data_IF_344239533096
#
_entry.id   IF_344239533096
#
_cell.length_a   1.000
_cell.length_b   1.000
_cell.length_c   1.000
_cell.angle_alpha   90.00
_cell.angle_beta   90.00
_cell.angle_gamma   90.00
#
_symmetry.space_group_name_H-M   'P 1'
#
loop_
_entity.id
_entity.type
_entity.pdbx_description
1 polymer ?
#
# COMPACT_ATOMS: atom_id res chain seq x y z
N UNK A 1 -28.10 0.52 -14.27
CA UNK A 1 -26.51 -0.05 -14.19
C UNK A 1 -25.98 -0.39 -12.35
N UNK A 2 -26.24 -0.65 -11.57
CA UNK A 2 -25.91 -1.58 -10.38
C UNK A 2 -24.05 -1.35 -10.31
N UNK A 3 -23.50 -1.09 -9.18
CA UNK A 3 -22.36 -0.82 -8.53
C UNK A 3 -22.20 -1.60 -7.48
N UNK A 4 -21.54 -3.00 -7.22
CA UNK A 4 -21.18 -3.81 -5.58
C UNK A 4 -19.47 -3.68 -5.68
N UNK A 5 -19.71 -3.72 -4.21
CA UNK A 5 -17.76 -3.89 -3.46
C UNK A 5 -17.99 -5.20 -3.46
N UNK A 6 -16.95 -5.79 -3.57
CA UNK A 6 -16.73 -7.28 -3.91
C UNK A 6 -14.93 -7.35 -2.91
N UNK A 7 -14.89 -7.91 -2.17
CA UNK A 7 -13.81 -8.21 -1.05
C UNK A 7 -13.71 -9.94 -0.85
N UNK A 8 -12.26 -10.76 -0.49
CA UNK A 8 -11.45 -11.55 -0.87
C UNK A 8 -10.28 -11.85 -0.35
N UNK A 9 -9.65 -12.54 0.17
CA UNK A 9 -8.72 -13.29 1.08
C UNK A 9 -8.38 -13.16 2.53
N UNK A 10 -7.82 -13.42 3.33
CA UNK A 10 -7.41 -13.61 4.56
C UNK A 10 -9.29 -12.26 5.10
N UNK A 11 -9.91 -13.38 6.29
CA UNK A 11 -10.63 -12.15 6.91
C UNK A 11 -10.46 -12.31 8.45
N UNK A 12 -9.25 -13.09 9.14
CA UNK A 12 -9.28 -13.48 10.63
C UNK A 12 -9.51 -12.92 11.33
N UNK A 13 -9.33 -10.99 10.94
CA UNK A 13 -10.47 -10.18 12.13
C UNK A 13 -11.25 -9.06 11.22
N UNK A 14 -12.00 -9.80 10.25
CA UNK A 14 -12.98 -9.00 9.50
C UNK A 14 -12.78 -7.80 8.67
N UNK A 15 -11.14 -7.87 8.10
CA UNK A 15 -10.69 -6.99 7.25
C UNK A 15 -11.55 -6.97 5.81
N UNK A 16 -12.27 -7.89 5.24
CA UNK A 16 -13.23 -8.02 4.46
C UNK A 16 -14.06 -6.88 4.93
N UNK A 17 -14.67 -6.91 5.78
CA UNK A 17 -16.07 -5.83 5.87
C UNK A 17 -17.31 -6.63 5.62
N UNK A 18 -17.44 -8.13 5.96
CA UNK A 18 -18.27 -9.13 5.23
C UNK A 18 -19.47 -9.19 6.01
N UNK A 19 -18.79 -8.48 7.55
CA UNK A 19 -19.84 -8.99 8.74
C UNK A 19 -19.40 -9.83 9.52
N UNK A 20 -18.21 -11.00 9.37
CA UNK A 20 -18.03 -12.31 10.07
C UNK A 20 -16.40 -11.82 9.82
N UNK A 21 -16.05 -12.97 10.85
CA UNK A 21 -14.72 -13.35 10.56
C UNK A 21 -15.14 -15.12 10.20
N UNK A 22 -13.97 -15.27 9.09
CA UNK A 22 -13.16 -16.55 8.88
C UNK A 22 -11.92 -16.53 8.46
N UNK A 23 -11.07 -17.88 8.17
CA UNK A 23 -9.61 -17.89 7.98
C UNK A 23 -9.76 -17.34 6.71
N UNK A 24 -10.39 -17.72 5.41
CA UNK A 24 -10.48 -17.15 4.32
C UNK A 24 -11.66 -16.66 3.45
N UNK A 25 -11.52 -16.42 2.34
CA UNK A 25 -12.42 -15.88 1.29
C UNK A 25 -12.10 -15.97 0.10
N UNK A 26 -12.09 -17.73 -0.43
CA UNK A 26 -11.27 -17.80 -1.56
C UNK A 26 -11.75 -17.34 -3.19
N UNK A 27 -13.09 -16.56 -3.23
CA UNK A 27 -13.69 -16.20 -4.13
C UNK A 27 -13.96 -14.97 -3.85
N UNK A 28 -14.13 -14.07 -4.86
CA UNK A 28 -14.53 -12.36 -4.39
C UNK A 28 -16.35 -12.89 -3.96
N UNK A 29 -16.69 -11.87 -2.76
CA UNK A 29 -18.13 -12.14 -2.37
C UNK A 29 -18.43 -10.85 -2.30
N UNK A 30 -19.97 -10.34 -2.47
CA UNK A 30 -20.22 -8.99 -2.24
C UNK A 30 -20.50 -8.45 -1.18
N UNK A 31 -20.28 -7.52 -0.56
CA UNK A 31 -20.04 -7.00 0.80
C UNK A 31 -21.47 -6.00 0.95
N UNK A 32 -21.53 -6.45 2.39
CA UNK A 32 -23.40 -5.60 2.44
C UNK A 32 -22.85 -3.95 3.01
N UNK A 33 -23.50 -3.04 2.60
CA UNK A 33 -22.75 -1.98 2.65
C UNK A 33 -24.52 -1.68 3.05
N UNK A 34 -25.48 -2.01 3.44
CA UNK A 34 -26.98 -1.42 3.50
C UNK A 34 -26.89 -1.13 5.11
N UNK A 35 -25.74 -1.03 5.73
CA UNK A 35 -25.50 -0.34 7.32
C UNK A 35 -24.70 0.52 8.08
N UNK A 36 -24.31 0.85 6.36
CA UNK A 36 -23.34 2.31 6.41
C UNK A 36 -23.80 2.91 5.07
N UNK A 37 -23.49 4.62 5.23
CA UNK A 37 -23.60 5.61 4.06
C UNK A 37 -22.88 5.53 2.88
N UNK A 38 -21.84 4.69 2.80
CA UNK A 38 -20.88 4.29 2.06
C UNK A 38 -22.04 3.61 0.52
N UNK A 39 -21.39 4.37 -0.94
CA UNK A 39 -22.22 3.58 -1.94
C UNK A 39 -20.58 3.34 -2.97
N UNK A 40 -20.87 2.22 -3.80
CA UNK A 40 -19.62 1.60 -4.07
C UNK A 40 -19.51 2.13 -5.54
N UNK A 41 -20.23 2.97 -6.15
CA UNK A 41 -20.08 3.95 -7.23
C UNK A 41 -19.37 4.83 -6.69
N UNK A 42 -19.35 5.63 -5.13
CA UNK A 42 -18.36 6.59 -4.96
C UNK A 42 -17.10 6.67 -4.19
N UNK A 43 -16.89 4.87 -4.46
CA UNK A 43 -15.62 4.80 -3.66
C UNK A 43 -14.22 5.07 -4.54
N UNK A 44 -13.51 6.39 -4.09
CA UNK A 44 -12.01 6.75 -5.00
C UNK A 44 -10.81 6.22 -4.45
N UNK A 45 -10.80 5.33 -3.23
CA UNK A 45 -9.61 4.57 -2.84
C UNK A 45 -9.64 3.53 -1.95
N UNK A 46 -9.10 2.30 -2.09
CA UNK A 46 -9.31 1.28 -1.46
C UNK A 46 -7.56 1.19 -0.50
N UNK A 47 -7.31 0.30 0.31
CA UNK A 47 -6.17 0.71 1.33
C UNK A 47 -6.59 -0.45 1.93
N UNK A 48 -5.25 -1.56 2.54
CA UNK A 48 -5.64 -2.45 3.64
C UNK A 48 -4.16 -2.13 4.36
N UNK A 49 -3.96 -2.66 5.71
CA UNK A 49 -3.32 -2.83 6.22
C UNK A 49 -2.84 -4.49 6.45
N UNK A 50 -2.23 -4.84 8.07
CA UNK A 50 -2.48 -6.12 8.39
C UNK A 50 -3.50 -6.89 7.98
N UNK A 51 -4.39 -6.57 8.96
CA UNK A 51 -5.85 -6.86 9.44
C UNK A 51 -6.92 -5.98 9.27
N UNK A 52 -6.69 -4.77 8.47
CA UNK A 52 -7.65 -3.86 8.91
C UNK A 52 -8.02 -3.17 7.44
N UNK A 53 -9.08 -2.29 6.88
CA UNK A 53 -8.98 -1.83 5.85
C UNK A 53 -9.52 -0.06 5.83
N UNK A 54 -8.91 0.56 5.03
CA UNK A 54 -10.29 2.00 4.78
C UNK A 54 -10.64 1.97 3.19
N UNK A 55 -11.32 3.10 3.37
CA UNK A 55 -12.03 3.06 2.29
C UNK A 55 -12.43 4.45 1.94
N UNK A 56 -12.09 5.59 1.04
CA UNK A 56 -12.06 6.89 0.79
C UNK A 56 -13.31 6.71 -0.12
N UNK A 57 -14.20 7.47 0.04
CA UNK A 57 -15.36 8.26 -0.98
C UNK A 57 -14.77 9.48 -1.62
N UNK A 58 -15.82 9.98 -2.77
CA UNK A 58 -15.77 10.98 -3.35
C UNK A 58 -15.89 12.02 -2.77
N UNK A 59 -16.57 11.92 -1.48
CA UNK A 59 -17.37 13.04 -1.04
C UNK A 59 -16.16 13.45 0.66
N UNK A 60 -14.59 12.78 0.51
CA UNK A 60 -13.70 12.80 1.47
C UNK A 60 -14.34 12.09 2.68
N UNK A 61 -15.27 11.09 2.74
CA UNK A 61 -15.61 10.50 4.21
C UNK A 61 -14.68 9.35 4.08
N UNK A 62 -14.52 8.50 5.23
CA UNK A 62 -13.41 7.76 5.50
C UNK A 62 -14.30 6.72 5.53
N UNK A 63 -14.50 5.36 5.62
CA UNK A 63 -14.82 4.25 6.12
C UNK A 63 -13.47 2.47 6.92
N UNK A 64 -13.80 2.46 7.81
CA UNK A 64 -12.50 1.41 8.39
C UNK A 64 -13.16 -0.09 8.40
N UNK A 65 -12.77 -0.86 8.53
CA UNK A 65 -13.29 -2.39 9.21
C UNK A 65 -12.26 -3.27 9.23
N UNK A 66 -12.57 -4.59 10.26
CA UNK A 66 -11.16 -5.04 10.63
C UNK A 66 -10.48 -5.18 11.74
N UNK A 67 -9.25 -5.29 12.46
CA UNK A 67 -8.47 -5.60 12.93
C UNK A 67 -7.94 -4.66 13.60
N UNK A 68 -8.53 -4.02 15.29
CA UNK A 68 -8.59 -3.22 16.12
C UNK A 68 -7.88 -3.10 17.70
N UNK A 69 -6.76 -4.36 17.50
CA UNK A 69 -6.25 -3.89 18.74
C UNK A 69 -5.63 -3.20 19.17
N UNK A 70 -4.40 -2.22 18.14
CA UNK A 70 -3.98 -1.19 18.41
C UNK A 70 -4.91 0.47 17.70
N UNK A 71 -5.83 -0.10 17.79
CA UNK A 71 -7.11 1.20 17.65
C UNK A 71 -6.71 1.98 15.60
N UNK A 72 -6.22 0.77 14.98
CA UNK A 72 -6.27 0.92 13.72
C UNK A 72 -6.74 1.37 12.84
N UNK A 73 -8.28 0.92 13.34
CA UNK A 73 -9.47 0.94 13.04
C UNK A 73 -9.76 2.35 13.20
N UNK A 74 -9.45 3.15 14.37
CA UNK A 74 -9.90 4.30 14.76
C UNK A 74 -11.35 4.16 15.80
N UNK A 75 -12.06 3.36 16.38
CA UNK A 75 -12.99 3.06 17.23
C UNK A 75 -12.27 2.62 18.53
N UNK A 76 -13.06 3.41 19.57
CA UNK A 76 -12.67 3.30 21.18
C UNK A 76 -12.80 2.15 21.65
N UNK A 77 -12.68 0.76 20.66
CA UNK A 77 -12.88 -0.36 21.30
C UNK A 77 -11.50 -1.19 20.76
N UNK A 78 -11.02 -2.78 21.25
CA UNK A 78 -10.03 -3.71 21.00
C UNK A 78 -10.88 -5.03 20.34
N UNK A 79 -12.25 -4.62 19.89
CA UNK A 79 -12.96 -5.55 19.77
C UNK A 79 -12.83 -5.08 17.84
N UNK A 80 -12.67 -6.57 17.08
CA UNK A 80 -12.65 -6.00 15.40
C UNK A 80 -14.05 -5.86 14.86
N UNK A 81 -14.10 -4.56 13.86
CA UNK A 81 -15.17 -4.32 12.91
C UNK A 81 -15.30 -4.52 12.01
N UNK A 82 -16.24 -5.59 12.20
CA UNK A 82 -16.62 -6.74 11.02
C UNK A 82 -17.45 -5.98 9.89
N UNK A 83 -17.95 -4.96 9.85
CA UNK A 83 -18.52 -4.15 8.67
C UNK A 83 -18.02 -2.65 9.01
N UNK A 84 -17.87 -2.28 7.08
CA UNK A 84 -17.32 -0.91 7.39
C UNK A 84 -18.06 -0.13 7.91
N UNK A 85 -17.53 1.14 8.88
CA UNK A 85 -17.95 2.34 9.86
C UNK A 85 -17.51 3.46 9.35
N UNK A 86 -18.39 4.17 8.83
CA UNK A 86 -17.92 5.44 9.10
C UNK A 86 -16.99 6.83 10.03
N UNK A 87 -15.76 7.09 9.59
CA UNK A 87 -14.78 8.26 10.41
C UNK A 87 -15.05 9.33 11.20
N UNK A 88 -16.04 9.54 9.97
CA UNK A 88 -15.93 11.25 9.90
C UNK A 88 -15.86 11.98 10.99
N UNK A 89 -16.71 11.29 12.11
CA UNK A 89 -16.96 12.14 13.03
C UNK A 89 -15.03 12.36 14.34
N UNK A 90 -14.44 11.17 13.59
CA UNK A 90 -13.13 11.07 14.54
C UNK A 90 -12.42 12.02 13.40
N UNK A 91 -12.44 11.85 12.37
CA UNK A 91 -11.58 12.96 11.86
C UNK A 91 -12.09 14.50 11.49
N UNK A 92 -12.87 14.60 12.90
CA UNK A 92 -13.11 16.09 13.31
C UNK A 92 -14.11 16.96 11.76
N UNK A 93 -14.68 16.00 11.09
CA UNK A 93 -15.23 16.31 10.14
C UNK A 93 -14.38 17.39 8.82
N UNK A 94 -13.07 16.80 8.64
CA UNK A 94 -12.31 17.43 8.17
C UNK A 94 -12.39 16.53 6.44
N UNK A 95 -12.24 17.34 5.34
CA UNK A 95 -12.27 16.95 4.03
C UNK A 95 -11.20 16.31 3.41
N UNK A 96 -11.25 15.10 3.65
CA UNK A 96 -9.91 13.99 3.23
C UNK A 96 -10.04 13.86 1.96
N UNK A 97 -8.53 13.59 1.56
CA UNK A 97 -8.19 13.34 -0.36
C UNK A 97 -7.74 12.53 -0.24
N UNK A 98 -6.68 12.02 0.77
CA UNK A 98 -5.80 11.13 0.26
C UNK A 98 -6.08 9.81 2.03
N UNK A 99 -5.80 8.74 1.98
CA UNK A 99 -5.42 7.47 3.27
C UNK A 99 -4.43 6.53 2.85
N UNK A 100 -4.06 5.96 3.76
CA UNK A 100 -3.02 5.66 3.76
C UNK A 100 -3.03 4.11 4.46
N UNK A 101 -2.52 2.98 4.50
CA UNK A 101 -1.96 1.82 5.52
C UNK A 101 -1.11 1.87 6.10
N UNK A 102 -0.54 1.43 7.30
CA UNK A 102 0.81 0.21 7.60
C UNK A 102 0.77 -0.62 8.13
N UNK A 103 1.22 -1.66 8.44
CA UNK A 103 1.03 -2.88 9.21
C UNK A 103 0.08 -3.06 10.44
N UNK A 104 -0.23 -2.12 11.20
CA UNK A 104 -0.91 -1.47 11.97
C UNK A 104 -1.22 -0.20 12.67
N UNK A 105 -1.30 0.53 11.40
CA UNK A 105 -1.87 1.96 11.60
C UNK A 105 -2.11 2.19 10.69
N UNK A 106 -2.85 3.80 10.76
CA UNK A 106 -3.89 4.55 9.63
C UNK A 106 -3.25 5.96 9.46
N UNK A 107 -3.46 6.26 8.42
CA UNK A 107 -3.17 7.64 8.11
C UNK A 107 -4.38 8.26 6.98
N UNK A 108 -4.83 9.53 7.03
CA UNK A 108 -5.87 10.97 6.48
C UNK A 108 -4.96 11.68 6.56
N UNK A 109 -4.92 12.14 4.39
CA UNK A 109 -4.65 13.39 4.71
C UNK A 109 -5.45 14.28 3.93
N UNK A 110 -5.43 15.74 4.66
CA UNK A 110 -6.66 16.22 4.51
C UNK A 110 -6.59 17.22 3.16
N UNK A 111 -7.63 18.20 2.45
CA UNK A 111 -7.43 19.10 1.43
C UNK A 111 -6.67 19.81 1.61
N UNK A 112 -6.11 20.56 3.36
CA UNK A 112 -5.77 21.39 3.32
C UNK A 112 -4.24 21.09 4.03
N UNK A 113 -3.60 20.18 3.35
CA UNK A 113 -2.18 19.36 3.39
C UNK A 113 -2.23 18.89 5.30
N UNK A 114 -3.32 18.89 6.23
CA UNK A 114 -3.19 18.43 7.29
C UNK A 114 -2.83 17.03 7.21
N UNK A 115 -2.13 16.39 8.37
CA UNK A 115 -1.95 14.81 8.31
C UNK A 115 -2.65 14.24 9.55
N UNK A 116 -3.53 13.31 9.60
CA UNK A 116 -4.00 12.55 10.96
C UNK A 116 -3.12 11.20 11.01
N UNK A 117 -2.95 10.86 12.00
CA UNK A 117 -2.45 9.82 12.14
C UNK A 117 -2.99 8.93 13.34
N UNK A 118 -3.16 7.31 13.08
CA UNK A 118 -3.23 7.12 14.87
C UNK A 118 -3.38 5.41 14.45
N UNK A 119 -3.22 4.33 15.38
CA UNK A 119 -2.80 2.94 15.00
C UNK A 119 -1.67 2.85 15.71
N UNK A 120 -0.81 1.72 15.68
CA UNK A 120 0.01 1.52 16.66
C UNK A 120 1.20 2.13 16.20
N UNK A 121 2.17 3.00 17.45
CA UNK A 121 3.47 3.78 17.58
C UNK A 121 4.68 2.96 17.80
N UNK A 122 4.73 1.79 18.31
CA UNK A 122 5.84 0.96 18.78
C UNK A 122 6.74 1.17 18.54
N UNK A 123 7.21 1.75 16.99
CA UNK A 123 8.39 1.89 16.38
C UNK A 123 8.66 3.24 15.85
N UNK A 124 7.89 4.36 16.33
CA UNK A 124 7.66 5.57 16.18
C UNK A 124 7.27 5.62 14.46
N UNK A 125 6.32 5.05 14.22
CA UNK A 125 5.62 5.30 12.48
C UNK A 125 5.20 6.46 12.67
N UNK A 126 4.07 6.71 13.77
CA UNK A 126 3.22 7.92 13.84
C UNK A 126 4.14 9.27 14.13
N UNK A 127 5.66 9.32 14.04
CA UNK A 127 6.40 10.42 14.33
C UNK A 127 6.16 10.77 16.10
N UNK A 128 5.84 10.26 16.80
CA UNK A 128 5.80 10.37 18.22
C UNK A 128 6.87 9.23 18.55
N UNK A 129 7.76 9.64 19.99
CA UNK A 129 8.60 8.62 20.89
C UNK A 129 7.38 7.32 21.04
N UNK A 130 8.02 6.16 21.24
CA UNK A 130 7.26 5.25 21.19
C UNK A 130 6.51 5.10 23.14
N UNK A 131 7.90 5.59 23.91
CA UNK A 131 7.80 5.73 25.15
C UNK A 131 6.37 6.89 25.79
N UNK A 132 6.16 8.10 24.52
CA UNK A 132 5.05 8.66 24.68
C UNK A 132 3.59 8.07 24.79
N UNK A 133 3.82 7.56 23.35
CA UNK A 133 2.71 7.04 22.87
C UNK A 133 3.06 5.57 22.10
N UNK A 134 2.45 4.66 22.56
CA UNK A 134 2.83 3.64 21.94
C UNK A 134 1.64 3.31 20.58
N UNK A 135 0.22 3.52 21.22
CA UNK A 135 -0.77 3.45 20.14
C UNK A 135 -1.95 4.29 20.49
N UNK A 136 -2.63 4.57 19.47
CA UNK A 136 -4.01 5.29 19.30
C UNK A 136 -5.10 4.89 18.99
N UNK A 137 -6.50 4.97 19.17
CA UNK A 137 -7.64 4.96 18.49
C UNK A 137 -7.81 6.25 17.97
N UNK A 138 -7.71 7.02 18.22
CA UNK A 138 -8.14 8.68 17.71
C UNK A 138 -6.86 9.20 17.18
N UNK A 139 -7.35 9.64 15.86
CA UNK A 139 -6.96 10.16 14.91
C UNK A 139 -6.31 11.45 15.60
N UNK A 140 -4.79 11.59 15.68
CA UNK A 140 -4.41 13.38 15.78
C UNK A 140 -3.64 13.47 14.82
N UNK A 141 -3.63 14.75 15.18
CA UNK A 141 -2.96 15.58 13.74
C UNK A 141 -1.64 15.75 13.89
N UNK A 142 -0.50 15.81 12.55
CA UNK A 142 0.63 15.72 12.92
C UNK A 142 1.32 17.22 12.76
N UNK A 143 2.31 17.55 13.56
CA UNK A 143 2.25 18.76 13.17
C UNK A 143 4.20 18.86 12.39
N UNK A 144 4.34 18.84 10.76
CA UNK A 144 5.40 18.81 10.77
C UNK A 144 6.38 20.34 9.99
N UNK A 145 5.97 21.22 9.95
CA UNK A 145 5.91 22.49 9.72
C UNK A 145 5.50 23.01 8.36
N UNK A 146 5.20 21.54 7.45
CA UNK A 146 5.11 21.89 5.64
C UNK A 146 3.74 21.09 5.60
N UNK A 147 3.23 21.55 4.32
CA UNK A 147 1.74 20.87 3.75
C UNK A 147 2.10 19.58 3.02
N UNK A 148 1.49 18.51 3.49
CA UNK A 148 1.02 17.23 2.61
C UNK A 148 0.39 16.99 1.28
N UNK A 149 1.50 16.63 0.47
CA UNK A 149 0.66 15.96 -0.33
C UNK A 149 0.48 14.62 -0.80
N UNK A 150 1.31 13.52 -0.25
CA UNK A 150 1.39 11.98 -0.44
C UNK A 150 1.39 11.49 0.76
N UNK A 151 1.14 10.18 0.48
CA UNK A 151 1.46 9.49 2.10
C UNK A 151 1.94 7.76 2.02
N UNK A 152 3.04 7.37 2.00
CA UNK A 152 3.23 5.80 2.04
C UNK A 152 3.58 5.19 3.73
N UNK A 153 3.39 4.22 3.84
CA UNK A 153 3.37 3.95 4.78
C UNK A 153 4.00 2.06 4.09
N UNK A 154 4.74 1.92 5.15
CA UNK A 154 5.72 0.61 5.19
C UNK A 154 4.85 -0.46 6.69
N UNK A 155 6.10 -1.45 6.61
CA UNK A 155 5.69 -2.01 7.96
C UNK A 155 5.88 -1.71 9.28
N UNK A 156 6.70 -0.80 9.67
CA UNK A 156 7.46 0.01 10.55
C UNK A 156 8.07 1.62 10.36
N UNK A 157 7.56 2.04 9.43
CA UNK A 157 7.80 3.29 9.17
C UNK A 157 6.75 3.98 8.01
N UNK A 158 6.97 5.41 8.38
CA UNK A 158 6.32 6.51 7.35
C UNK A 158 6.68 7.04 6.89
N UNK A 159 6.51 7.16 5.31
CA UNK A 159 7.29 8.20 4.53
C UNK A 159 5.83 9.24 3.90
N UNK A 160 6.44 10.77 3.97
CA UNK A 160 5.36 11.74 3.62
C UNK A 160 6.08 12.76 2.20
N UNK A 161 5.58 13.02 1.85
CA UNK A 161 5.54 13.62 0.53
C UNK A 161 4.85 14.92 0.49
N UNK A 162 5.37 16.40 0.52
CA UNK A 162 5.52 17.68 1.19
C UNK A 162 4.94 18.37 -0.18
N UNK A 163 4.37 19.55 -0.25
CA UNK A 163 4.13 20.38 -1.23
C UNK A 163 5.42 21.09 -2.18
N UNK A 164 6.12 20.76 -1.42
CA UNK A 164 7.67 21.58 -1.79
C UNK A 164 8.74 20.58 -2.34
N UNK A 165 7.52 19.25 -2.53
CA UNK A 165 8.70 17.64 -3.20
C UNK A 165 9.77 17.37 -2.70
N UNK A 166 9.90 17.51 -1.18
CA UNK A 166 10.84 17.27 -0.74
C UNK A 166 10.03 15.86 0.20
N UNK A 167 10.57 14.66 1.03
CA UNK A 167 10.68 13.59 1.57
C UNK A 167 10.53 13.78 3.42
N UNK A 168 9.62 13.30 3.86
CA UNK A 168 9.83 13.60 5.80
C UNK A 168 9.55 12.04 5.84
N UNK A 169 10.01 11.51 6.76
CA UNK A 169 10.50 10.08 6.83
C UNK A 169 10.26 9.79 8.56
N UNK A 170 9.65 8.84 9.03
CA UNK A 170 9.54 8.26 10.80
C UNK A 170 9.25 6.77 10.81
N UNK A 171 9.56 6.20 12.58
CA UNK A 171 9.66 5.07 12.28
C UNK A 171 11.06 4.43 12.38
N UNK A 172 11.02 2.89 12.28
CA UNK A 172 12.87 2.46 12.23
C UNK A 172 12.97 2.59 11.02
N UNK A 173 14.57 2.75 11.27
CA UNK A 173 15.50 2.65 9.92
C UNK A 173 16.68 1.87 10.21
N UNK A 174 16.60 0.18 10.95
CA UNK A 174 17.07 -0.56 10.88
C UNK A 174 17.71 -1.20 9.44
N UNK A 175 17.14 -0.79 8.30
CA UNK A 175 17.42 -1.88 7.39
C UNK A 175 17.52 -0.81 6.56
N UNK A 176 17.60 0.65 6.77
CA UNK A 176 18.10 1.73 6.00
C UNK A 176 16.59 2.41 5.28
N UNK A 177 15.77 1.80 5.81
CA UNK A 177 14.37 2.31 5.09
C UNK A 177 13.83 3.41 5.13
N UNK A 178 14.92 4.40 6.31
CA UNK A 178 13.89 5.81 6.08
C UNK A 178 15.33 6.79 5.40
N UNK A 179 16.31 6.13 4.84
CA UNK A 179 17.49 6.72 4.18
C UNK A 179 18.46 7.99 4.59
N UNK A 180 17.94 8.08 5.87
CA UNK A 180 18.73 8.83 6.77
C UNK A 180 20.38 8.40 7.15
N UNK A 181 20.82 9.69 7.30
CA UNK A 181 22.46 9.47 7.71
C UNK A 181 22.43 10.93 9.10
N UNK A 182 23.90 10.46 9.72
CA UNK A 182 23.90 11.59 10.20
C UNK A 182 25.06 12.35 9.55
N UNK A 183 24.28 13.87 9.82
CA UNK A 183 25.24 14.49 8.98
C UNK A 183 26.86 14.99 8.89
N UNK A 184 27.38 14.36 9.31
CA UNK A 184 28.71 14.34 9.79
C UNK A 184 29.54 13.06 10.19
N UNK A 185 28.30 11.92 10.11
CA UNK A 185 29.16 10.90 10.27
C UNK A 185 28.29 9.42 9.40
N UNK A 186 29.63 8.67 9.28
CA UNK A 186 28.36 7.36 8.03
C UNK A 186 27.82 6.44 8.80
N UNK A 187 27.34 7.00 10.40
CA UNK A 187 26.51 6.39 10.80
C UNK A 187 25.20 6.18 10.98
N UNK A 188 24.20 5.63 10.77
CA UNK A 188 23.16 5.48 9.97
C UNK A 188 22.27 5.20 11.32
N UNK A 189 20.99 6.07 11.19
CA UNK A 189 19.86 6.43 12.13
C UNK A 189 19.38 5.35 12.07
N UNK A 190 19.09 4.91 13.16
CA UNK A 190 18.29 3.21 13.69
C UNK A 190 16.95 3.43 13.24
N UNK A 191 16.28 4.84 13.95
CA UNK A 191 15.02 5.00 14.08
C UNK A 191 14.62 6.48 13.72
N UNK A 192 13.61 7.37 13.48
CA UNK A 192 13.35 8.71 13.69
C UNK A 192 12.04 8.61 13.82
N UNK A 193 12.06 9.44 15.38
CA UNK A 193 10.72 9.32 16.06
C UNK A 193 9.99 10.50 16.24
N UNK A 194 10.38 11.61 15.03
CA UNK A 194 9.52 12.83 14.81
C UNK A 194 10.07 12.48 13.21
N UNK A 195 9.06 13.17 12.37
CA UNK A 195 9.31 13.11 11.05
C UNK A 195 10.12 13.93 10.42
N UNK A 196 11.11 13.70 9.97
CA UNK A 196 12.71 14.37 9.58
C UNK A 196 13.07 13.94 7.58
N UNK A 197 13.56 15.03 7.54
CA UNK A 197 13.15 15.86 6.23
C UNK A 197 14.90 14.83 5.41
N UNK A 198 14.99 13.78 4.46
CA UNK A 198 15.77 13.14 3.64
C UNK A 198 16.29 13.78 2.80
N UNK A 199 17.47 14.70 3.24
CA UNK A 199 18.03 15.75 2.69
C UNK A 199 18.73 15.61 1.36
N UNK A 200 18.78 14.44 1.48
CA UNK A 200 20.01 13.60 0.06
C UNK A 200 18.94 14.06 -1.34
N UNK A 201 17.56 14.27 -1.25
CA UNK A 201 16.47 14.11 -2.22
C UNK A 201 15.63 15.40 -2.30
N UNK A 202 15.50 15.83 -3.74
CA UNK A 202 14.68 16.82 -4.08
C UNK A 202 13.68 16.69 -5.34
N UNK A 203 12.45 17.38 -5.31
CA UNK A 203 12.05 17.29 -6.63
C UNK A 203 11.08 15.96 -6.64
N UNK A 204 10.88 15.42 -5.39
CA UNK A 204 10.21 13.96 -5.94
C UNK A 204 8.97 14.18 -5.94
N UNK A 205 7.91 13.06 -6.77
CA UNK A 205 6.49 13.61 -7.36
C UNK A 205 6.08 12.54 -6.81
N UNK A 206 6.69 10.88 -6.20
CA UNK A 206 5.43 9.62 -5.92
C UNK A 206 6.74 8.96 -5.07
N UNK A 207 5.82 8.55 -4.14
CA UNK A 207 6.80 7.48 -2.89
C UNK A 207 6.05 6.56 -2.94
N UNK A 208 6.59 5.46 -2.89
CA UNK A 208 6.20 3.81 -2.47
C UNK A 208 6.77 3.23 -1.16
N UNK A 209 6.50 2.98 -0.36
CA UNK A 209 7.22 1.68 0.76
C UNK A 209 6.45 0.57 0.79
N UNK A 210 7.60 -0.42 1.37
CA UNK A 210 7.42 -1.85 1.38
C UNK A 210 7.48 -2.75 2.39
N UNK A 211 8.16 -3.62 2.99
CA UNK A 211 8.23 -3.49 4.37
C UNK A 211 9.32 -2.91 5.07
N UNK A 212 10.54 -3.24 4.46
CA UNK A 212 12.13 -2.04 4.92
C UNK A 212 12.43 -1.42 3.69
N UNK A 213 11.60 -1.23 2.89
CA UNK A 213 12.68 -0.06 1.56
C UNK A 213 11.24 0.80 1.46
N UNK A 214 11.66 2.12 0.82
CA UNK A 214 11.16 2.86 0.23
C UNK A 214 11.65 3.17 -1.34
N UNK A 215 11.17 3.40 -2.17
CA UNK A 215 11.10 4.04 -3.41
C UNK A 215 10.41 4.90 -3.66
N UNK A 216 11.55 6.14 -4.24
CA UNK A 216 11.24 7.54 -4.63
C UNK A 216 10.86 7.70 -6.10
N UNK A 217 10.21 8.21 -7.00
CA UNK A 217 9.92 8.70 -8.29
C UNK A 217 10.46 10.57 -8.27
N UNK A 218 11.23 10.76 -8.48
CA UNK A 218 11.48 12.04 -9.16
C UNK A 218 10.80 12.79 -10.24
N UNK A 219 10.54 14.07 -10.22
CA UNK A 219 9.97 14.88 -11.31
C UNK A 219 10.56 14.80 -12.70
N UNK A 220 11.92 14.06 -12.82
CA UNK A 220 12.65 14.24 -13.73
C UNK A 220 12.64 12.78 -14.39
N UNK A 221 11.62 11.75 -13.88
CA UNK A 221 11.48 10.04 -14.07
C UNK A 221 13.00 9.94 -13.61
N UNK A 222 13.99 9.73 -13.02
CA UNK A 222 14.66 9.14 -11.55
C UNK A 222 14.36 8.51 -10.63
N UNK A 223 14.89 7.32 -10.92
CA UNK A 223 14.39 6.30 -9.65
C UNK A 223 15.46 6.05 -8.73
N UNK A 224 14.70 6.41 -6.99
CA UNK A 224 15.58 6.31 -5.71
C UNK A 224 15.10 5.10 -5.30
N UNK A 225 15.97 4.35 -4.06
CA UNK A 225 15.54 3.25 -3.74
C UNK A 225 16.71 3.33 -2.70
N UNK A 226 15.97 2.94 -1.17
CA UNK A 226 16.74 2.59 -0.18
C UNK A 226 15.96 2.35 0.86
N UNK A 227 16.79 1.03 1.95
CA UNK A 227 16.44 0.45 2.63
C UNK A 227 16.55 -1.29 2.36
N UNK A 228 16.19 -2.43 3.01
CA UNK A 228 16.21 -3.93 2.84
C UNK A 228 16.54 -3.80 1.04
N UNK A 229 17.60 -4.79 0.84
CA UNK A 229 18.06 -5.39 -0.67
C UNK A 229 18.15 -6.73 -1.07
N UNK A 230 17.54 -7.31 0.26
CA UNK A 230 17.78 -8.96 0.43
C UNK A 230 17.28 -9.82 -0.56
N UNK A 231 16.47 -9.34 -1.45
CA UNK A 231 15.84 -10.33 -2.70
C UNK A 231 15.42 -9.27 -3.85
N UNK A 232 16.43 -8.05 -4.06
CA UNK A 232 16.87 -7.07 -5.00
C UNK A 232 15.34 -6.09 -5.16
N UNK A 233 14.57 -6.13 -3.83
CA UNK A 233 13.91 -5.34 -4.25
C UNK A 233 13.93 -3.40 -4.54
N UNK A 234 14.76 -3.38 -3.88
CA UNK A 234 15.57 -2.07 -4.55
C UNK A 234 15.91 -1.35 -6.27
N UNK A 235 16.14 -2.52 -6.88
CA UNK A 235 16.32 -2.60 -8.07
C UNK A 235 17.87 -2.44 -8.21
N UNK A 236 18.57 -2.84 -7.40
CA UNK A 236 20.53 -3.16 -7.22
C UNK A 236 20.74 -3.99 -7.03
N UNK A 237 22.05 -4.06 -7.81
CA UNK A 237 22.60 -5.80 -7.31
C UNK A 237 22.85 -5.95 -5.56
N UNK A 238 22.17 -7.02 -5.56
CA UNK A 238 22.11 -7.91 -4.50
C UNK A 238 23.70 -8.10 -3.59
N UNK A 239 24.35 -8.09 -4.24
CA UNK A 239 26.10 -8.62 -3.57
C UNK A 239 26.69 -7.26 -3.80
N UNK A 240 26.51 -6.34 -4.32
CA UNK A 240 26.92 -4.78 -4.14
C UNK A 240 26.45 -3.72 -3.35
N UNK A 241 25.09 -4.02 -2.89
CA UNK A 241 23.77 -3.74 -2.34
C UNK A 241 23.02 -4.32 -1.64
N UNK A 242 23.07 -5.05 -0.22
CA UNK A 242 22.30 -5.92 0.57
C UNK A 242 21.33 -4.91 1.07
N UNK A 243 21.92 -3.95 1.38
CA UNK A 243 20.60 -3.27 1.92
C UNK A 243 22.02 -1.52 2.08
N UNK A 244 21.17 -0.63 1.78
CA UNK A 244 21.39 1.01 1.69
C UNK A 244 20.61 2.03 2.55
N UNK A 245 21.54 2.87 3.26
CA UNK A 245 21.09 3.55 4.68
C UNK A 245 20.69 5.17 3.91
N UNK A 246 21.24 5.01 2.26
CA UNK A 246 20.82 6.71 1.74
C UNK A 246 20.14 6.06 0.67
N UNK A 247 19.90 7.00 0.11
CA UNK A 247 18.63 6.94 -1.21
C UNK A 247 19.49 6.82 -2.72
N UNK A 248 19.97 5.75 -3.49
CA UNK A 248 20.52 5.24 -4.37
C UNK A 248 19.49 5.43 -5.76
N UNK A 249 20.56 6.05 -6.71
CA UNK A 249 19.32 6.53 -7.83
C UNK A 249 20.10 4.85 -8.41
N UNK A 250 18.42 4.52 -9.02
CA UNK A 250 18.78 3.48 -10.30
C UNK A 250 19.04 3.81 -11.64
N UNK A 251 20.34 3.06 -11.78
CA UNK A 251 21.22 3.36 -13.24
C UNK A 251 20.53 2.77 -14.49
N UNK A 252 19.83 1.64 -14.87
CA UNK A 252 19.97 0.83 -15.59
C UNK A 252 18.22 0.94 -15.91
N UNK A 253 17.30 1.91 -15.47
CA UNK A 253 16.37 2.18 -15.94
C UNK A 253 15.83 3.55 -16.25
N UNK A 254 15.53 3.71 -17.23
CA UNK A 254 15.00 4.70 -17.47
C UNK A 254 13.34 5.19 -17.98
N UNK A 255 12.32 5.41 -17.39
CA UNK A 255 11.18 5.67 -17.68
C UNK A 255 10.69 7.36 -18.31
N UNK A 256 9.44 7.26 -19.32
CA UNK A 256 9.10 7.90 -19.45
C UNK A 256 7.92 8.06 -17.96
N UNK A 257 7.52 9.75 -17.67
CA UNK A 257 6.39 10.45 -16.82
C UNK A 257 5.04 10.38 -17.80
N UNK A 258 4.27 9.85 -17.09
CA UNK A 258 4.20 9.42 -15.49
C UNK A 258 4.25 7.87 -15.60
N UNK A 259 5.30 7.39 -14.06
CA UNK A 259 5.06 6.49 -13.43
C UNK A 259 4.80 5.99 -12.00
N UNK A 260 4.04 5.14 -12.06
CA UNK A 260 3.47 4.39 -10.95
C UNK A 260 4.26 3.53 -9.85
N UNK A 261 4.55 3.42 -9.20
CA UNK A 261 5.40 2.64 -8.18
C UNK A 261 4.45 1.91 -7.30
N UNK A 262 4.53 0.69 -7.06
CA UNK A 262 3.70 0.07 -6.27
C UNK A 262 4.28 -1.07 -4.84
N UNK A 263 4.64 -1.07 -3.95
CA UNK A 263 5.71 -1.86 -3.35
C UNK A 263 5.06 -2.93 -2.72
N UNK A 264 5.44 -4.11 -2.51
CA UNK A 264 4.84 -5.11 -1.68
C UNK A 264 5.70 -5.47 -0.52
N UNK A 265 5.71 -6.05 0.47
CA UNK A 265 6.96 -6.40 1.22
C UNK A 265 8.04 -6.50 0.50
N UNK A 266 8.41 -7.52 -0.49
CA UNK A 266 9.74 -7.66 -0.81
C UNK A 266 9.99 -7.44 -2.53
N UNK A 267 8.89 -6.95 -3.01
CA UNK A 267 8.78 -6.95 -4.70
C UNK A 267 8.15 -5.39 -4.59
N UNK A 268 8.29 -5.01 -5.75
CA UNK A 268 8.17 -3.66 -6.46
C UNK A 268 7.38 -4.05 -7.65
N UNK A 269 6.23 -3.37 -8.14
CA UNK A 269 6.07 -3.29 -9.68
C UNK A 269 5.31 -1.98 -10.33
N UNK A 270 6.03 -1.55 -11.15
CA UNK A 270 6.18 -0.40 -11.67
C UNK A 270 4.92 -0.66 -12.70
N UNK A 271 4.30 0.65 -12.91
CA UNK A 271 3.33 0.86 -14.13
C UNK A 271 3.87 2.29 -14.67
N UNK A 272 4.10 1.71 -16.14
CA UNK A 272 3.95 2.56 -16.90
C UNK A 272 3.75 2.70 -18.44
N UNK A 273 3.07 3.53 -19.05
CA UNK A 273 2.65 3.91 -20.36
C UNK A 273 1.95 2.41 -20.51
N UNK A 274 0.86 1.93 -19.43
CA UNK A 274 0.23 0.43 -19.50
C UNK A 274 0.63 -0.99 -19.54
N UNK A 275 1.97 -0.83 -19.07
CA UNK A 275 3.03 -1.79 -19.27
C UNK A 275 3.34 -1.85 -17.83
N UNK A 276 3.40 -3.23 -17.42
CA UNK A 276 3.93 -3.43 -15.98
C UNK A 276 5.28 -4.30 -16.20
N UNK A 277 6.71 -3.85 -15.00
CA UNK A 277 7.25 -3.98 -14.59
C UNK A 277 7.69 -4.73 -13.09
N UNK A 278 8.29 -5.71 -12.97
CA UNK A 278 8.37 -5.93 -11.58
C UNK A 278 9.91 -6.62 -10.87
N UNK A 279 10.55 -6.49 -10.00
CA UNK A 279 11.53 -6.48 -9.25
C UNK A 279 11.62 -6.91 -7.89
N UNK A 280 12.58 -7.53 -7.21
CA UNK A 280 12.41 -8.13 -6.01
C UNK A 280 12.41 -9.66 -5.61
N UNK A 281 11.34 -10.10 -4.90
CA UNK A 281 10.89 -11.47 -4.78
C UNK A 281 9.94 -12.30 -5.58
N UNK A 282 10.47 -13.32 -5.86
CA UNK A 282 9.30 -13.82 -6.99
C UNK A 282 8.64 -15.54 -6.58
N UNK A 283 9.24 -15.92 -4.74
CA UNK A 283 9.22 -16.99 -4.56
C UNK A 283 7.52 -17.87 -5.05
N UNK A 284 6.51 -16.96 -4.78
CA UNK A 284 5.27 -16.80 -4.74
C UNK A 284 5.00 -16.79 -6.17
N UNK A 285 5.67 -16.11 -7.17
CA UNK A 285 5.18 -15.60 -8.44
C UNK A 285 4.49 -14.41 -8.13
N UNK A 286 4.90 -13.37 -7.04
CA UNK A 286 4.54 -11.73 -7.05
C UNK A 286 5.53 -11.04 -7.97
N UNK A 287 6.01 -11.32 -8.83
CA UNK A 287 6.56 -10.77 -9.76
C UNK A 287 6.24 -10.50 -11.65
N UNK A 288 5.11 -12.35 -11.35
CA UNK A 288 4.51 -12.60 -12.53
C UNK A 288 5.43 -13.24 -13.54
N UNK A 289 6.71 -13.04 -13.76
CA UNK A 289 7.59 -13.74 -14.45
C UNK A 289 7.67 -14.89 -13.83
N UNK A 290 7.72 -16.35 -14.93
CA UNK A 290 7.27 -17.33 -15.14
C UNK A 290 8.82 -18.20 -15.23
N UNK A 291 9.91 -17.26 -15.93
CA UNK A 291 11.37 -17.68 -16.49
C UNK A 291 11.98 -17.21 -16.03
N UNK A 292 12.69 -17.22 -14.52
CA UNK A 292 13.43 -16.75 -13.62
C UNK A 292 14.49 -17.94 -12.99
N UNK A 293 16.04 -17.67 -13.33
CA UNK A 293 16.89 -18.85 -13.10
C UNK A 293 16.50 -19.04 -11.35
N UNK A 294 16.52 -18.08 -10.58
CA UNK A 294 16.50 -17.72 -9.11
C UNK A 294 14.93 -17.44 -9.25
N UNK A 295 14.69 -17.16 -7.41
CA UNK A 295 12.93 -16.73 -6.94
C UNK A 295 13.17 -15.17 -6.37
N UNK A 296 14.08 -14.84 -7.09
CA UNK A 296 14.50 -13.25 -7.03
C UNK A 296 14.85 -12.26 -7.93
N UNK A 297 14.96 -11.14 -8.66
CA UNK A 297 15.58 -10.05 -9.48
C UNK A 297 15.56 -9.34 -9.14
N UNK A 298 16.77 -8.46 -9.09
CA UNK A 298 17.08 -6.87 -8.90
C UNK A 298 16.95 -6.34 -9.99
N UNK A 299 16.99 -6.78 -11.12
CA UNK A 299 16.81 -6.75 -12.74
C UNK A 299 15.11 -6.05 -12.84
N UNK A 300 15.34 -4.72 -13.15
CA UNK A 300 13.86 -4.20 -13.66
C UNK A 300 13.31 -4.76 -14.96
N UNK A 301 12.60 -5.72 -14.75
CA UNK A 301 11.90 -6.30 -15.71
C UNK A 301 10.29 -6.35 -16.31
N UNK A 302 10.58 -6.48 -17.37
CA UNK A 302 8.96 -6.25 -18.22
C UNK A 302 8.40 -7.56 -17.98
N UNK A 303 6.88 -7.29 -17.72
CA UNK A 303 6.42 -8.69 -17.70
C UNK A 303 5.42 -8.59 -18.74
N UNK A 304 6.02 -9.71 -19.93
CA UNK A 304 5.33 -9.80 -21.00
C UNK A 304 4.11 -10.47 -21.35
N UNK A 305 3.35 -10.71 -22.55
CA UNK A 305 2.34 -10.70 -22.60
C UNK A 305 0.74 -10.53 -21.64
N UNK A 306 0.89 -9.42 -21.52
CA UNK A 306 -0.38 -8.91 -20.64
C UNK A 306 -1.36 -7.35 -21.18
N UNK A 307 -2.57 -7.61 -21.30
CA UNK A 307 -3.35 -6.48 -21.94
C UNK A 307 -2.70 -5.26 -20.67
N UNK A 308 -3.11 -4.20 -22.09
CA UNK A 308 -2.75 -3.18 -21.37
C UNK A 308 -3.41 -2.68 -20.30
N UNK A 309 -2.91 -2.36 -19.14
CA UNK A 309 -3.40 -1.87 -17.45
C UNK A 309 -3.29 -0.53 -17.09
N UNK A 310 -4.53 -0.55 -16.90
CA UNK A 310 -4.83 0.91 -16.30
C UNK A 310 -4.33 0.92 -14.94
N UNK A 311 -4.47 0.04 -13.30
CA UNK A 311 -4.32 0.32 -12.08
C UNK A 311 -3.35 -0.84 -11.82
N UNK A 312 -2.75 -0.89 -10.92
CA UNK A 312 -2.07 -1.87 -9.95
C UNK A 312 -2.23 -1.67 -8.27
N UNK A 313 -2.42 -2.54 -7.49
CA UNK A 313 -2.18 -2.38 -6.11
C UNK A 313 -1.66 -3.96 -5.95
N UNK A 314 -0.82 -3.95 -5.06
CA UNK A 314 0.21 -4.53 -4.41
C UNK A 314 -0.20 -4.80 -2.90
N UNK A 315 -0.13 -5.94 -2.71
CA UNK A 315 -0.47 -6.93 -1.81
C UNK A 315 0.84 -7.13 -0.54
N UNK A 316 1.14 -7.90 0.41
CA UNK A 316 2.45 -7.81 1.04
C UNK A 316 3.35 -9.13 -0.20
N UNK A 317 2.41 -10.05 -0.39
CA UNK A 317 3.08 -11.12 -1.56
C UNK A 317 2.45 -11.43 -2.23
N UNK A 318 1.39 -10.46 -3.44
CA UNK A 318 0.16 -11.12 -4.09
C UNK A 318 0.15 -9.40 -4.79
N UNK A 319 -0.98 -9.09 -6.21
CA UNK A 319 -1.23 -8.36 -6.67
C UNK A 319 -1.90 -8.41 -7.41
N UNK A 320 -2.88 -7.33 -7.13
CA UNK A 320 -4.31 -7.23 -7.96
C UNK A 320 -4.17 -6.02 -8.99
N UNK A 321 -4.36 -6.29 -10.28
CA UNK A 321 -4.48 -5.39 -11.36
C UNK A 321 -5.49 -5.36 -12.05
N UNK A 322 -5.80 -3.70 -12.64
CA UNK A 322 -6.97 -3.17 -13.13
C UNK A 322 -6.85 -3.17 -15.21
N UNK A 323 -6.94 -3.91 -16.03
CA UNK A 323 -6.96 -3.61 -17.14
C UNK A 323 -7.82 -2.45 -17.66
N UNK A 324 -7.28 -1.74 -18.74
CA UNK A 324 -8.34 -0.67 -19.72
C UNK A 324 -9.54 -1.25 -20.08
N UNK A 325 -9.91 -1.99 -20.53
CA UNK A 325 -11.15 -2.90 -20.56
C UNK A 325 -11.55 -3.33 -19.00
N UNK A 326 -11.16 -2.89 -17.71
CA UNK A 326 -11.92 -3.64 -16.84
C UNK A 326 -12.00 -4.62 -16.53
N UNK A 327 -11.10 -5.48 -17.10
CA UNK A 327 -10.70 -6.91 -16.46
C UNK A 327 -9.81 -6.66 -15.18
N UNK A 328 -9.82 -7.56 -14.49
CA UNK A 328 -9.08 -7.99 -12.97
C UNK A 328 -8.55 -8.71 -13.41
N UNK A 329 -7.06 -8.62 -13.31
CA UNK A 329 -6.08 -10.09 -13.06
C UNK A 329 -5.24 -9.57 -11.45
N UNK A 330 -5.07 -11.34 -10.83
CA UNK A 330 -4.66 -11.23 -9.71
C UNK A 330 -3.17 -12.10 -10.09
N UNK A 331 -2.11 -12.19 -8.94
CA UNK A 331 -1.15 -13.28 -9.40
C UNK A 331 -0.24 -12.74 -7.58
N UNK A 332 0.69 -13.83 -7.61
CA UNK A 332 1.56 -14.22 -6.49
C UNK A 332 0.95 -14.85 -5.13
N UNK A 333 1.47 -15.34 -4.07
CA UNK A 333 0.95 -15.72 -2.94
C UNK A 333 -0.38 -16.00 -2.75
N UNK A 334 -0.70 -16.89 -2.39
CA UNK A 334 -2.62 -17.19 -2.69
C UNK A 334 -3.34 -17.95 -1.55
N UNK A 335 -2.20 -17.86 -0.14
CA UNK A 335 -2.51 -19.01 0.80
C UNK A 335 -3.73 -18.96 1.83
N UNK A 336 -4.29 -17.68 1.56
CA UNK A 336 -5.67 -17.14 2.13
C UNK A 336 -6.52 -16.51 1.02
N UNK A 337 -6.69 -17.21 -0.20
CA UNK A 337 -7.70 -17.05 -1.61
C UNK A 337 -6.90 -15.30 -1.65
N UNK A 338 -5.84 -14.73 -1.54
CA UNK A 338 -5.63 -13.25 -2.08
C UNK A 338 -6.17 -13.34 -3.33
N UNK A 339 -6.03 -14.00 -4.55
CA UNK A 339 -5.86 -14.75 -5.91
C UNK A 339 -7.56 -14.39 -6.21
N UNK A 340 -8.39 -14.30 -5.40
CA UNK A 340 -10.08 -14.96 -5.58
C UNK A 340 -10.26 -15.77 -6.85
N UNK A 341 -9.37 -16.84 -7.32
CA UNK A 341 -9.72 -18.08 -8.17
C UNK A 341 -10.12 -19.08 -7.67
N UNK A 342 -10.78 -19.39 -6.46
CA UNK A 342 -11.37 -20.67 -5.75
C UNK A 342 -10.49 -21.38 -5.16
N UNK A 343 -9.11 -21.40 -5.07
CA UNK A 343 -8.45 -22.17 -4.63
C UNK A 343 -6.98 -21.40 -3.61
N UNK A 344 -6.10 -21.76 -2.99
CA UNK A 344 -5.43 -21.44 -2.19
C UNK A 344 -3.72 -22.17 -2.73
N UNK A 345 -3.49 -22.12 -3.79
CA UNK A 345 -2.52 -22.61 -4.44
C UNK A 345 -1.79 -21.23 -5.11
N UNK A 346 -0.49 -21.03 -4.50
CA UNK A 346 0.35 -19.88 -5.68
C UNK A 346 0.52 -19.47 -7.69
N UNK A 347 -0.30 -18.07 -7.24
CA UNK A 347 -0.49 -17.95 -8.79
C UNK A 347 1.07 -17.10 -9.50
N UNK A 348 1.42 -18.24 -10.16
CA UNK A 348 2.78 -17.55 -10.66
C UNK A 348 2.81 -16.50 -11.98
N UNK A 349 2.05 -15.98 -12.44
CA UNK A 349 1.41 -15.56 -13.57
C UNK A 349 -0.03 -15.12 -13.56
N UNK A 350 -0.18 -13.48 -13.97
CA UNK A 350 -1.10 -12.72 -13.82
C UNK A 350 -2.47 -13.67 -14.41
N UNK A 351 -3.67 -13.63 -13.48
CA UNK A 351 -4.83 -14.89 -13.78
C UNK A 351 -5.80 -14.11 -13.94
N UNK A 352 -6.92 -13.78 -14.38
CA UNK A 352 -8.21 -13.15 -14.47
C UNK A 352 -8.97 -13.44 -13.19
N UNK A 353 -9.39 -12.58 -13.01
CA UNK A 353 -10.23 -13.00 -11.77
C UNK A 353 -11.76 -13.23 -12.63
N UNK A 354 -12.09 -14.50 -11.94
CA UNK A 354 -13.47 -14.88 -12.44
C UNK A 354 -14.88 -13.89 -11.79
N UNK A 355 -15.09 -12.76 -12.86
CA UNK A 355 -16.32 -12.02 -12.01
C UNK A 355 -17.61 -12.53 -12.86
N UNK A 356 -18.67 -12.33 -11.85
CA UNK A 356 -20.25 -13.20 -13.02
C UNK A 356 -20.05 -12.63 -14.16
N UNK A 357 -20.61 -12.82 -15.36
CA UNK A 357 -21.31 -12.38 -16.78
C UNK A 357 -21.71 -11.11 -16.71
N UNK A 358 -21.51 -10.23 -17.37
CA UNK A 358 -21.78 -8.68 -17.39
C UNK A 358 -21.61 -7.96 -16.53
N UNK A 359 -19.94 -8.16 -15.27
CA UNK A 359 -19.14 -7.10 -15.15
C UNK A 359 -18.15 -6.88 -15.16
N UNK A 360 -18.05 -5.60 -15.00
CA UNK A 360 -16.68 -5.02 -15.31
C UNK A 360 -16.12 -4.29 -13.99
N UNK A 361 -15.08 -4.16 -13.72
CA UNK A 361 -14.00 -3.73 -13.19
C UNK A 361 -13.51 -2.18 -12.83
N UNK A 362 -13.93 -1.26 -12.10
CA UNK A 362 -13.62 0.06 -11.97
C UNK A 362 -12.83 0.21 -11.00
N UNK A 363 -12.35 -0.15 -9.83
CA UNK A 363 -11.51 0.01 -9.13
C UNK A 363 -11.17 -1.54 -7.90
N UNK A 364 -9.72 -1.15 -8.25
CA UNK A 364 -8.79 -2.08 -7.06
C UNK A 364 -8.71 -1.54 -5.77
N UNK A 365 -8.21 -2.51 -5.04
CA UNK A 365 -6.97 -2.32 -3.62
C UNK A 365 -6.90 -3.46 -3.15
N UNK A 366 -5.82 -3.36 -2.38
CA UNK A 366 -5.28 -4.27 -1.36
C UNK A 366 -4.61 -3.96 0.36
N UNK A 367 -4.85 -5.18 0.67
CA UNK A 367 -3.98 -5.08 1.65
C UNK A 367 -2.73 -5.69 2.11
N UNK A 368 -2.55 -6.75 2.86
CA UNK A 368 -1.39 -7.48 3.42
C UNK A 368 -2.04 -8.87 2.49
N UNK A 369 -2.86 -9.47 3.19
CA UNK A 369 -3.70 -10.76 2.21
C UNK A 369 -4.71 -10.83 1.90
N UNK A 370 -5.66 -9.45 1.69
CA UNK A 370 -6.72 -9.45 1.23
C UNK A 370 -7.35 -8.39 0.30
N UNK A 371 -8.00 -8.28 -0.64
CA UNK A 371 -8.18 -7.63 -1.97
C UNK A 371 -10.21 -7.12 -1.66
N UNK A 372 -9.64 -6.21 -3.08
CA UNK A 372 -10.95 -5.58 -3.13
C UNK A 372 -11.38 -5.03 -4.34
N UNK A 373 -12.87 -5.06 -4.77
CA UNK A 373 -12.55 -4.51 -6.40
C UNK A 373 -14.04 -3.94 -6.42
N UNK A 374 -14.25 -2.82 -6.83
CA UNK A 374 -15.61 -1.93 -6.92
C UNK A 374 -15.76 -2.52 -8.55
N UNK A 375 -17.39 -3.09 -8.67
CA UNK A 375 -17.49 -3.47 -10.08
C UNK A 375 -18.70 -2.99 -10.39
N UNK A 376 -19.13 -2.47 -11.83
CA UNK A 376 -20.25 -2.55 -12.63
C UNK A 376 -20.78 -3.33 -13.49
N UNK A 377 -21.88 -3.36 -13.12
CA UNK A 377 -22.58 -4.27 -13.96
C UNK A 377 -22.68 -3.54 -15.51
N UNK A 378 -22.84 -4.53 -16.44
CA UNK A 378 -23.00 -4.14 -18.43
C UNK A 378 -24.07 -4.78 -18.39
N UNK A 379 -24.52 -3.72 -19.32
CA UNK A 379 -26.03 -3.91 -19.42
C UNK A 379 -26.30 -4.52 -21.11
#
# INVERSE_FOLDING_TARGET
MSYSLMSWGANSHGQLGQGIESEECVLPCEVDLSKCSLKPKKIKKIVGGAGHTLILDDSGRVYSCGWNNKGQVGFPTKDNILSFRELNEKLKNKVIVDIACGWDCSAALTIEGTLLLWGSNCFGQLGKHPNSLQWTHEPFEVVTGRKIKGISMGLRHTVLLTEDCKILVAGTGSKGQLGLTFLNSKESLNAAYSFTEVLTLSDIESVSCGQYHTIAVAKDGNIYAFGDNKYGQLGLNTDAYPKTFIPIKLSDVQFNLPINMYSGWSHVIGLNDNNIFGWGRNTYGQLGITKLEKPSTWKVTRIENLPKMHRVSAGSEHNVALTENGEILCWGWNEHGNCGNGHTKDVKFPEQLLLPYNYKGILIGSGAAHSFAVIKTIL
#
